data_IF_279170420855
#
_entry.id   IF_279170420855
#
_cell.length_a   1.000
_cell.length_b   1.000
_cell.length_c   1.000
_cell.angle_alpha   90.00
_cell.angle_beta   90.00
_cell.angle_gamma   90.00
#
_symmetry.space_group_name_H-M   'P 1'
#
loop_
_entity.id
_entity.type
_entity.pdbx_description
1 polymer ?
#
# COMPACT_ATOMS: atom_id res chain seq x y z
N UNK A 1 61.39 13.31 -46.10
CA UNK A 1 61.09 13.81 -47.52
C UNK A 1 60.21 12.58 -47.70
N UNK A 2 59.38 13.59 -48.59
CA UNK A 2 58.34 12.94 -49.78
C UNK A 2 57.41 12.16 -49.81
N UNK A 3 56.52 11.82 -49.64
CA UNK A 3 55.22 11.89 -50.26
C UNK A 3 54.53 10.27 -50.73
N UNK A 4 53.19 10.79 -50.15
CA UNK A 4 52.04 10.61 -50.82
C UNK A 4 51.76 9.84 -51.73
N UNK A 5 50.36 9.15 -51.56
CA UNK A 5 49.21 9.26 -52.52
C UNK A 5 48.77 8.62 -52.94
N UNK A 6 47.11 8.06 -53.05
CA UNK A 6 46.38 8.23 -54.26
C UNK A 6 46.50 7.11 -55.42
N UNK A 7 45.14 6.35 -55.74
CA UNK A 7 43.54 6.78 -55.95
C UNK A 7 43.40 5.42 -56.46
N UNK A 8 41.71 5.25 -56.25
CA UNK A 8 40.96 4.77 -57.66
C UNK A 8 40.59 3.57 -57.44
N UNK A 9 39.13 2.65 -56.90
CA UNK A 9 37.96 3.27 -57.75
C UNK A 9 36.98 2.53 -58.28
N UNK A 10 35.61 3.01 -58.17
CA UNK A 10 34.57 1.87 -58.75
C UNK A 10 33.87 0.83 -58.55
N UNK A 11 32.62 1.31 -57.25
CA UNK A 11 31.48 1.00 -57.78
C UNK A 11 30.61 -0.24 -57.65
N UNK A 12 29.40 0.19 -57.09
CA UNK A 12 28.33 -0.95 -57.44
C UNK A 12 27.68 -1.88 -56.53
N UNK A 13 26.94 -1.78 -55.19
CA UNK A 13 25.66 -2.62 -55.33
C UNK A 13 24.68 -2.11 -54.26
N UNK A 14 23.42 -1.07 -54.51
CA UNK A 14 22.69 -0.84 -53.96
C UNK A 14 21.78 -1.87 -53.79
N UNK A 15 21.14 -1.97 -52.83
CA UNK A 15 19.62 -1.77 -52.78
C UNK A 15 19.21 -2.50 -51.34
N UNK A 16 18.77 -1.56 -50.25
CA UNK A 16 17.44 -2.09 -49.41
C UNK A 16 17.52 -0.43 -48.15
N UNK A 17 16.25 -0.16 -48.44
CA UNK A 17 15.84 1.07 -47.69
C UNK A 17 15.77 1.15 -45.95
N UNK A 18 16.21 1.68 -45.42
CA UNK A 18 15.97 1.78 -44.33
C UNK A 18 14.96 3.00 -43.99
N UNK A 19 13.80 3.07 -43.03
CA UNK A 19 12.60 4.20 -43.05
C UNK A 19 13.14 5.41 -42.80
N UNK A 20 12.73 6.55 -43.24
CA UNK A 20 12.96 7.95 -42.90
C UNK A 20 12.78 8.05 -42.18
N UNK A 21 13.00 8.64 -40.79
CA UNK A 21 12.82 9.57 -39.67
C UNK A 21 11.56 10.79 -40.19
N UNK A 22 10.44 10.76 -39.95
CA UNK A 22 9.19 11.97 -40.41
C UNK A 22 9.86 12.21 -39.26
N UNK A 23 9.70 14.22 -39.47
CA UNK A 23 9.43 14.92 -38.36
C UNK A 23 8.38 15.19 -37.52
N UNK A 24 8.53 15.29 -36.46
CA UNK A 24 6.99 15.33 -35.33
C UNK A 24 6.83 16.58 -35.53
N UNK A 25 5.15 16.82 -36.32
CA UNK A 25 4.26 17.86 -36.67
C UNK A 25 3.31 17.97 -34.73
N UNK A 26 3.77 19.18 -34.57
CA UNK A 26 2.86 19.64 -33.12
C UNK A 26 1.53 19.46 -33.62
N UNK A 27 0.74 18.63 -32.49
CA UNK A 27 -0.62 18.65 -32.56
C UNK A 27 -1.76 19.89 -32.47
N UNK A 28 -2.49 19.88 -33.75
CA UNK A 28 -3.89 20.38 -34.00
C UNK A 28 -4.41 20.65 -32.80
N UNK A 29 -5.04 21.55 -32.30
CA UNK A 29 -6.29 21.47 -31.59
C UNK A 29 -7.30 20.69 -32.43
N UNK A 30 -8.40 19.20 -31.42
CA UNK A 30 -8.95 19.00 -31.93
C UNK A 30 -10.36 19.88 -31.82
N UNK A 31 -11.37 19.88 -32.83
CA UNK A 31 -12.31 20.57 -32.69
C UNK A 31 -13.07 20.96 -31.68
N UNK A 32 -12.96 19.88 -30.43
CA UNK A 32 -13.77 20.05 -29.38
C UNK A 32 -13.06 21.42 -28.58
N UNK A 33 -12.05 21.85 -28.65
CA UNK A 33 -11.36 23.12 -28.22
C UNK A 33 -11.96 24.32 -28.95
N UNK A 34 -12.53 24.47 -29.91
CA UNK A 34 -12.99 26.07 -30.15
C UNK A 34 -14.39 26.41 -30.11
N UNK A 35 -15.34 25.27 -29.72
CA UNK A 35 -16.90 25.66 -29.01
C UNK A 35 -16.42 25.73 -27.36
N UNK A 36 -15.56 25.87 -26.85
CA UNK A 36 -15.30 26.17 -25.42
C UNK A 36 -15.01 27.82 -25.60
N UNK A 37 -14.22 28.25 -26.67
CA UNK A 37 -13.71 29.72 -27.21
C UNK A 37 -14.67 30.07 -27.06
N UNK A 38 -15.62 29.92 -28.26
CA UNK A 38 -16.89 31.09 -28.70
C UNK A 38 -18.15 30.67 -27.39
N UNK A 39 -18.54 30.20 -26.85
CA UNK A 39 -19.39 30.57 -25.66
C UNK A 39 -18.77 30.97 -24.48
N UNK A 40 -17.31 31.72 -24.59
CA UNK A 40 -17.51 32.76 -23.76
C UNK A 40 -16.69 34.09 -24.43
N UNK A 41 -17.24 34.48 -25.35
CA UNK A 41 -17.49 35.54 -26.33
C UNK A 41 -18.89 36.12 -26.29
N UNK A 42 -19.85 35.56 -26.29
CA UNK A 42 -21.37 35.25 -26.12
C UNK A 42 -22.31 35.51 -25.33
N UNK A 43 -21.61 36.18 -24.27
CA UNK A 43 -22.27 36.88 -22.91
C UNK A 43 -22.27 38.55 -22.14
N UNK A 44 -21.66 38.87 -23.38
CA UNK A 44 -21.19 40.23 -23.08
C UNK A 44 -21.74 41.26 -24.79
N UNK A 45 -23.47 40.96 -24.83
CA UNK A 45 -23.99 42.12 -26.03
C UNK A 45 -25.16 42.95 -25.43
N UNK A 46 -25.52 44.06 -25.43
CA UNK A 46 -26.97 44.58 -24.69
C UNK A 46 -27.92 44.19 -25.20
N UNK A 47 -29.38 43.78 -25.11
CA UNK A 47 -30.36 44.13 -26.08
C UNK A 47 -30.71 45.39 -26.36
N UNK A 48 -30.34 45.95 -27.20
CA UNK A 48 -31.30 47.32 -28.32
C UNK A 48 -32.65 46.83 -27.89
N UNK A 49 -33.72 47.55 -26.90
CA UNK A 49 -34.78 47.97 -26.98
C UNK A 49 -34.98 48.59 -27.93
N UNK A 50 -35.73 48.96 -28.78
CA UNK A 50 -37.03 48.93 -29.99
C UNK A 50 -37.60 49.92 -29.52
N UNK A 51 -37.28 51.41 -29.11
CA UNK A 51 -38.28 52.32 -29.20
C UNK A 51 -39.33 52.93 -29.87
N UNK A 52 -40.87 52.89 -30.28
CA UNK A 52 -41.61 52.26 -30.47
C UNK A 52 -42.76 53.76 -29.72
N UNK A 53 -42.43 55.30 -29.82
CA UNK A 53 -42.90 56.03 -29.03
C UNK A 53 -43.76 56.39 -29.89
N UNK A 54 -45.60 56.63 -29.72
CA UNK A 54 -46.21 57.58 -29.80
C UNK A 54 -47.24 57.41 -28.38
N UNK A 55 -46.99 58.73 -28.43
CA UNK A 55 -48.23 59.80 -27.24
C UNK A 55 -48.51 58.96 -26.07
N UNK A 56 -48.30 59.89 -24.86
CA UNK A 56 -48.78 60.50 -23.61
C UNK A 56 -50.27 60.05 -23.47
N UNK A 57 -51.10 60.17 -21.84
CA UNK A 57 -49.90 60.06 -21.19
C UNK A 57 -51.29 59.30 -20.43
N UNK A 58 -50.58 59.50 -18.43
CA UNK A 58 -51.57 58.98 -17.18
C UNK A 58 -51.84 57.43 -17.21
N UNK A 59 -50.91 57.04 -16.41
CA UNK A 59 -50.97 56.00 -15.16
C UNK A 59 -49.75 55.61 -14.42
N UNK A 60 -49.77 56.00 -13.09
CA UNK A 60 -48.43 55.93 -12.38
C UNK A 60 -48.08 53.92 -12.08
N UNK A 61 -46.86 54.12 -12.59
CA UNK A 61 -46.25 52.84 -12.66
C UNK A 61 -46.61 51.93 -10.92
N UNK A 62 -47.09 50.63 -10.60
CA UNK A 62 -47.60 50.06 -9.53
C UNK A 62 -46.04 49.61 -9.24
N UNK A 63 -45.35 49.79 -7.94
CA UNK A 63 -44.17 49.67 -7.44
C UNK A 63 -43.75 48.02 -7.01
N UNK A 64 -44.36 46.74 -7.30
CA UNK A 64 -44.55 46.02 -6.74
C UNK A 64 -43.17 45.10 -7.42
N UNK A 65 -42.84 44.97 -9.24
CA UNK A 65 -41.80 44.45 -9.70
C UNK A 65 -40.55 45.25 -9.23
N UNK A 66 -40.34 46.07 -8.70
CA UNK A 66 -39.32 46.50 -8.31
C UNK A 66 -38.54 46.09 -6.85
N UNK A 67 -39.77 45.90 -5.65
CA UNK A 67 -39.45 45.51 -4.44
C UNK A 67 -38.65 43.84 -5.02
N UNK A 68 -39.52 43.36 -5.59
CA UNK A 68 -39.50 42.18 -5.54
C UNK A 68 -37.98 41.74 -5.65
N UNK A 69 -37.30 42.46 -7.00
CA UNK A 69 -35.93 42.48 -7.59
C UNK A 69 -35.20 43.02 -6.29
N UNK A 70 -35.56 44.09 -5.77
CA UNK A 70 -34.75 44.09 -4.53
C UNK A 70 -34.16 42.86 -3.63
N UNK A 71 -35.48 42.40 -3.16
CA UNK A 71 -35.65 41.65 -1.83
C UNK A 71 -34.93 40.31 -2.52
N UNK A 72 -34.79 39.44 -3.84
CA UNK A 72 -34.11 38.98 -4.44
C UNK A 72 -32.08 39.28 -4.26
N UNK A 73 -32.17 40.42 -4.75
CA UNK A 73 -30.96 40.70 -4.62
C UNK A 73 -30.38 40.62 -3.29
N UNK A 74 -30.91 41.10 -1.25
CA UNK A 74 -30.38 41.20 -0.46
C UNK A 74 -30.51 39.65 0.18
N UNK A 75 -31.23 38.63 -0.28
CA UNK A 75 -31.12 37.47 -0.50
C UNK A 75 -29.87 36.65 -1.01
N UNK A 76 -29.80 36.92 -2.25
CA UNK A 76 -28.24 36.31 -2.75
C UNK A 76 -27.22 36.91 -2.40
N UNK A 77 -27.16 38.75 -1.39
CA UNK A 77 -26.32 38.96 -1.12
C UNK A 77 -26.09 38.46 0.43
N UNK A 78 -26.99 38.19 1.14
CA UNK A 78 -27.05 37.01 2.21
C UNK A 78 -26.28 35.80 2.09
N UNK A 79 -26.42 35.10 1.16
CA UNK A 79 -25.84 33.90 0.65
C UNK A 79 -24.57 33.86 0.98
N UNK A 80 -24.34 34.61 -0.38
CA UNK A 80 -22.57 35.55 -0.92
C UNK A 80 -21.88 35.55 0.78
N UNK A 81 -22.60 36.02 1.59
CA UNK A 81 -21.87 36.76 2.72
C UNK A 81 -21.83 35.61 3.34
N UNK A 82 -22.82 34.08 3.86
CA UNK A 82 -22.74 33.52 4.36
C UNK A 82 -21.86 32.41 3.99
N UNK A 83 -21.76 31.75 2.54
CA UNK A 83 -20.57 31.32 1.87
C UNK A 83 -18.79 31.61 1.99
N UNK A 84 -18.62 32.80 2.16
CA UNK A 84 -17.62 33.89 2.49
C UNK A 84 -17.72 33.67 3.70
N UNK A 85 -18.16 33.72 4.99
CA UNK A 85 -17.46 32.66 6.32
C UNK A 85 -16.99 31.68 6.15
N UNK A 86 -17.71 30.64 5.44
CA UNK A 86 -17.70 29.17 5.77
C UNK A 86 -16.40 28.52 4.93
N UNK A 87 -15.81 29.70 3.46
CA UNK A 87 -15.00 29.92 2.94
C UNK A 87 -13.32 30.35 3.94
N UNK A 88 -13.42 31.25 4.82
CA UNK A 88 -12.59 31.72 5.73
C UNK A 88 -12.55 30.70 6.69
N UNK A 89 -13.38 29.77 6.91
CA UNK A 89 -13.50 28.41 7.74
C UNK A 89 -12.05 27.07 7.50
N UNK A 90 -13.01 27.16 6.03
CA UNK A 90 -12.28 25.84 5.23
C UNK A 90 -11.00 26.64 5.39
N UNK A 91 -10.38 28.26 5.01
CA UNK A 91 -9.47 28.15 5.03
C UNK A 91 -8.52 27.84 5.98
N UNK A 92 -9.03 28.52 7.01
CA UNK A 92 -7.95 27.98 8.67
C UNK A 92 -8.15 26.48 9.05
N UNK A 93 -8.73 25.68 8.45
CA UNK A 93 -8.78 24.08 8.55
C UNK A 93 -7.75 23.80 7.79
N UNK A 94 -7.20 24.22 6.84
CA UNK A 94 -6.64 24.27 5.55
C UNK A 94 -5.14 24.63 6.30
N UNK A 95 -4.96 25.70 6.56
CA UNK A 95 -3.57 26.11 7.12
C UNK A 95 -3.60 25.32 8.32
N UNK A 96 -4.35 25.10 9.18
CA UNK A 96 -4.12 23.67 10.45
C UNK A 96 -3.57 22.28 9.78
N UNK A 97 -4.67 21.78 9.08
CA UNK A 97 -3.84 20.36 8.07
C UNK A 97 -2.91 20.23 7.54
N UNK A 98 -2.12 21.80 7.17
CA UNK A 98 -1.01 21.67 6.56
C UNK A 98 -0.15 22.06 7.43
N UNK A 99 0.03 22.78 8.74
CA UNK A 99 0.91 22.98 9.57
C UNK A 99 1.21 21.11 10.17
N UNK A 100 0.09 20.49 10.55
CA UNK A 100 0.46 18.96 11.10
C UNK A 100 0.60 18.15 10.10
N UNK A 101 0.28 18.22 8.53
CA UNK A 101 1.44 17.58 7.57
C UNK A 101 2.77 18.19 7.81
N UNK A 102 3.32 19.24 7.73
CA UNK A 102 4.43 19.70 8.04
C UNK A 102 5.13 18.44 9.29
N UNK A 103 4.64 19.08 10.94
CA UNK A 103 4.91 18.11 11.58
C UNK A 103 5.05 16.91 11.74
N UNK A 104 4.05 16.05 10.59
CA UNK A 104 4.34 14.49 10.86
C UNK A 104 5.27 14.06 9.76
N UNK A 105 5.52 14.94 8.66
CA UNK A 105 6.76 14.82 7.89
C UNK A 105 8.19 14.76 8.55
N UNK A 106 8.45 15.82 9.53
CA UNK A 106 9.26 15.78 10.21
C UNK A 106 9.77 14.78 11.32
N UNK A 107 8.50 14.64 11.28
CA UNK A 107 8.43 13.06 12.64
C UNK A 107 8.58 11.89 11.51
N UNK A 108 8.40 11.49 10.69
CA UNK A 108 8.33 10.48 9.83
C UNK A 108 9.87 10.40 9.61
N UNK A 109 10.92 11.80 9.40
CA UNK A 109 12.18 11.94 8.76
C UNK A 109 13.10 11.27 9.31
N UNK A 110 12.53 11.75 10.97
CA UNK A 110 13.10 11.17 12.50
C UNK A 110 13.70 9.72 12.56
N UNK A 111 11.96 9.09 12.54
CA UNK A 111 11.94 8.06 12.56
C UNK A 111 12.51 6.89 11.72
N UNK A 112 12.71 7.45 10.59
CA UNK A 112 13.42 7.01 9.52
C UNK A 112 14.85 6.91 9.55
N UNK A 113 15.53 7.91 9.90
CA UNK A 113 17.16 7.85 10.30
C UNK A 113 17.39 7.42 11.31
N UNK A 114 16.40 7.47 12.60
CA UNK A 114 16.52 5.96 14.01
C UNK A 114 16.58 5.24 13.58
N UNK A 115 15.46 4.60 12.86
CA UNK A 115 15.40 3.05 11.83
C UNK A 115 17.01 2.72 11.22
N UNK A 116 17.34 3.85 10.23
CA UNK A 116 18.67 3.17 9.86
C UNK A 116 19.60 3.00 10.30
N UNK A 117 19.73 3.74 11.74
CA UNK A 117 20.85 3.76 12.51
C UNK A 117 20.95 2.52 13.41
N UNK A 118 19.10 2.26 14.17
CA UNK A 118 19.34 0.37 14.56
C UNK A 118 19.60 -0.22 13.53
N UNK A 119 19.41 -0.48 12.59
CA UNK A 119 19.34 -1.20 11.56
C UNK A 119 21.22 -1.51 11.58
N UNK A 120 21.73 -0.14 11.07
CA UNK A 120 23.42 -0.31 11.25
C UNK A 120 23.89 -0.98 12.81
N UNK A 121 23.00 -0.07 14.00
CA UNK A 121 23.96 -1.01 14.85
C UNK A 121 23.75 -2.39 15.02
N UNK A 122 22.69 -3.24 14.51
CA UNK A 122 21.91 -4.70 14.68
C UNK A 122 23.46 -5.27 13.11
N UNK A 123 23.75 -4.59 12.49
CA UNK A 123 24.91 -4.96 11.66
C UNK A 123 26.25 -5.28 12.10
N UNK A 124 26.42 -4.00 12.83
CA UNK A 124 27.79 -3.80 13.49
C UNK A 124 28.10 -4.81 14.68
N UNK A 125 26.80 -4.99 15.49
CA UNK A 125 26.71 -6.56 16.50
C UNK A 125 26.95 -7.53 16.14
N UNK A 126 26.70 -8.26 14.79
CA UNK A 126 26.16 -8.92 14.23
C UNK A 126 27.88 -9.58 13.86
N UNK A 127 28.47 -8.33 13.09
CA UNK A 127 29.74 -8.44 12.51
C UNK A 127 31.14 -8.56 13.86
N UNK A 128 30.75 -8.13 14.54
CA UNK A 128 31.25 -8.19 16.43
C UNK A 128 31.07 -9.79 16.75
N UNK A 129 30.20 -10.31 16.77
CA UNK A 129 29.90 -11.94 17.19
C UNK A 129 30.59 -12.57 16.00
N UNK A 130 30.43 -12.21 14.88
CA UNK A 130 31.22 -13.48 14.04
C UNK A 130 32.52 -12.97 13.98
N UNK A 131 32.97 -11.87 13.93
CA UNK A 131 34.30 -11.81 14.43
C UNK A 131 35.11 -12.30 16.13
N UNK A 132 33.98 -12.56 16.84
CA UNK A 132 34.85 -13.08 18.33
C UNK A 132 35.70 -14.28 18.24
N UNK A 133 36.68 -14.28 18.92
CA UNK A 133 37.31 -15.56 18.67
C UNK A 133 37.46 -16.75 20.23
N UNK A 134 36.03 -16.44 20.47
CA UNK A 134 35.52 -17.37 21.52
C UNK A 134 35.18 -18.68 20.19
N UNK A 135 34.43 -18.50 19.72
CA UNK A 135 34.07 -19.19 18.60
C UNK A 135 35.28 -20.38 17.59
N UNK A 136 36.31 -19.31 16.99
CA UNK A 136 37.76 -19.85 16.54
C UNK A 136 38.08 -20.70 17.20
N UNK A 137 38.86 -20.78 18.46
CA UNK A 137 39.43 -21.55 19.15
C UNK A 137 38.93 -23.14 18.99
N UNK A 138 37.71 -23.18 18.96
CA UNK A 138 36.75 -25.00 19.00
C UNK A 138 37.09 -25.86 18.04
N UNK A 139 37.32 -25.16 16.74
CA UNK A 139 37.50 -26.10 15.44
C UNK A 139 39.14 -26.82 15.30
N UNK A 140 40.05 -26.12 16.31
CA UNK A 140 41.50 -26.95 15.72
C UNK A 140 41.48 -28.14 16.57
N UNK A 141 40.81 -29.06 16.84
CA UNK A 141 41.17 -30.17 17.77
C UNK A 141 40.44 -30.96 17.75
N UNK A 142 39.97 -32.01 16.93
CA UNK A 142 39.22 -33.13 16.90
C UNK A 142 37.96 -33.25 16.78
N UNK A 143 37.23 -34.02 15.71
CA UNK A 143 35.93 -34.13 15.76
C UNK A 143 34.92 -34.39 16.42
N UNK A 144 34.10 -33.49 16.82
CA UNK A 144 32.44 -34.05 17.51
C UNK A 144 31.46 -34.60 16.74
N UNK A 145 31.87 -35.90 16.37
CA UNK A 145 30.76 -36.71 16.08
C UNK A 145 30.41 -37.55 17.09
N UNK A 146 29.94 -38.02 18.41
CA UNK A 146 29.46 -38.98 18.74
C UNK A 146 28.67 -40.10 18.21
N UNK A 147 29.15 -40.96 17.65
CA UNK A 147 28.68 -41.82 17.07
C UNK A 147 27.76 -42.55 17.90
N UNK A 148 26.57 -43.33 17.69
CA UNK A 148 25.35 -43.67 18.56
C UNK A 148 26.17 -44.74 19.28
N UNK A 149 27.15 -45.67 18.74
CA UNK A 149 27.80 -46.77 19.36
C UNK A 149 28.44 -46.41 20.83
N UNK A 150 28.88 -45.16 21.40
CA UNK A 150 29.43 -44.70 22.51
C UNK A 150 28.88 -44.83 23.75
N UNK A 151 27.14 -44.34 23.40
CA UNK A 151 26.36 -44.09 24.69
C UNK A 151 25.95 -45.32 25.03
N UNK A 152 26.45 -46.53 24.78
CA UNK A 152 25.72 -47.87 25.09
C UNK A 152 27.16 -48.39 25.89
N UNK A 153 27.77 -48.13 25.60
CA UNK A 153 29.06 -48.91 26.45
C UNK A 153 29.61 -47.88 27.28
N UNK A 154 29.07 -47.13 28.22
CA UNK A 154 29.55 -46.93 29.82
C UNK A 154 28.83 -47.41 30.56
N UNK A 155 30.20 -47.94 31.91
CA UNK A 155 29.34 -48.53 32.94
C UNK A 155 28.63 -47.43 33.73
N UNK A 156 27.78 -48.00 34.90
CA UNK A 156 27.15 -46.73 35.37
C UNK A 156 28.25 -46.72 37.16
N UNK A 157 29.27 -46.34 36.92
CA UNK A 157 29.61 -45.14 37.53
C UNK A 157 30.86 -43.96 37.53
N UNK A 158 29.68 -43.13 37.04
CA UNK A 158 30.39 -41.80 37.79
C UNK A 158 29.52 -41.06 37.77
N UNK A 159 29.29 -40.40 38.27
CA UNK A 159 28.21 -39.11 38.57
C UNK A 159 28.41 -37.80 36.79
N UNK A 160 27.14 -37.23 36.70
CA UNK A 160 27.09 -36.75 35.87
C UNK A 160 27.51 -35.41 35.49
N UNK A 161 28.88 -34.86 35.88
CA UNK A 161 28.59 -33.76 35.34
C UNK A 161 27.62 -33.08 34.30
N UNK A 162 26.67 -32.10 35.09
CA UNK A 162 25.44 -31.79 33.80
C UNK A 162 25.63 -30.60 33.44
N UNK A 163 27.03 -30.55 32.67
CA UNK A 163 27.50 -29.27 32.23
C UNK A 163 27.63 -29.24 30.73
N UNK A 164 27.13 -30.48 29.93
CA UNK A 164 27.23 -30.48 28.84
C UNK A 164 26.55 -31.41 27.44
N UNK A 165 25.22 -30.89 27.94
CA UNK A 165 24.20 -30.59 27.16
C UNK A 165 24.05 -29.52 26.67
N UNK A 166 24.83 -27.86 26.38
CA UNK A 166 24.48 -26.78 25.73
C UNK A 166 24.29 -27.40 24.15
N UNK A 167 23.32 -28.04 23.86
CA UNK A 167 22.98 -28.46 22.44
C UNK A 167 23.22 -27.00 21.83
N UNK A 168 24.02 -27.30 20.54
CA UNK A 168 23.71 -26.69 19.45
C UNK A 168 22.21 -26.54 19.48
N UNK A 169 21.87 -24.92 19.60
CA UNK A 169 20.47 -24.53 19.13
C UNK A 169 21.14 -24.07 18.25
N UNK A 170 20.76 -24.66 16.96
CA UNK A 170 20.43 -24.58 16.05
C UNK A 170 18.60 -24.35 16.13
N UNK A 171 18.84 -22.86 16.68
CA UNK A 171 16.87 -22.39 16.71
C UNK A 171 16.28 -23.47 15.84
N UNK A 172 15.43 -24.46 16.45
CA UNK A 172 14.66 -24.93 15.07
C UNK A 172 13.52 -24.10 15.05
N UNK A 173 14.03 -23.21 13.99
CA UNK A 173 13.10 -21.85 13.57
C UNK A 173 11.51 -21.79 14.44
N UNK A 174 11.27 -21.93 15.64
CA UNK A 174 10.20 -22.39 16.22
C UNK A 174 9.14 -21.61 16.05
N UNK A 175 8.56 -22.19 15.31
CA UNK A 175 6.80 -22.21 15.05
C UNK A 175 5.75 -21.05 15.03
N UNK A 176 6.64 -19.91 14.74
CA UNK A 176 6.26 -18.51 14.83
C UNK A 176 6.44 -17.31 13.59
N UNK A 177 7.51 -17.52 12.60
CA UNK A 177 8.20 -16.76 11.93
C UNK A 177 7.07 -17.03 10.56
N UNK A 178 6.28 -17.95 10.70
CA UNK A 178 5.02 -17.33 9.52
C UNK A 178 3.87 -16.91 9.79
N UNK A 179 3.53 -15.79 9.07
CA UNK A 179 2.32 -14.67 9.14
C UNK A 179 1.29 -15.45 9.41
N UNK A 180 0.35 -15.09 9.94
CA UNK A 180 -1.03 -16.13 9.51
C UNK A 180 -2.22 -15.39 9.74
N UNK A 181 -3.30 -14.98 8.22
CA UNK A 181 -4.40 -14.60 8.64
C UNK A 181 -5.74 -15.53 9.32
N UNK A 182 -6.28 -15.35 10.38
CA UNK A 182 -7.03 -16.17 11.10
C UNK A 182 -8.83 -15.70 10.73
N UNK A 183 -9.43 -16.58 10.18
CA UNK A 183 -10.41 -16.28 9.45
C UNK A 183 -11.49 -17.10 10.27
N UNK A 184 -12.42 -16.42 10.65
CA UNK A 184 -13.60 -17.05 12.13
C UNK A 184 -15.10 -17.38 10.88
N UNK A 185 -15.56 -18.65 10.80
CA UNK A 185 -16.89 -19.33 10.23
C UNK A 185 -17.99 -19.36 11.14
N UNK A 186 -17.77 -19.22 12.08
CA UNK A 186 -18.78 -19.61 13.96
C UNK A 186 -20.13 -19.03 13.71
N UNK A 187 -19.95 -17.39 12.37
CA UNK A 187 -21.15 -16.94 12.13
C UNK A 187 -21.78 -16.74 10.83
N UNK A 188 -20.98 -18.15 9.91
CA UNK A 188 -21.75 -18.31 8.58
C UNK A 188 -23.29 -19.36 9.09
N UNK A 189 -23.81 -18.86 7.84
CA UNK A 189 -25.28 -20.06 8.19
C UNK A 189 -24.69 -21.26 7.61
N UNK A 190 -25.57 -22.11 8.15
CA UNK A 190 -25.28 -23.28 7.90
C UNK A 190 -25.82 -23.95 6.78
N UNK A 191 -25.90 -23.25 5.79
CA UNK A 191 -26.17 -23.52 4.33
C UNK A 191 -25.02 -23.58 3.55
N UNK A 192 -23.98 -22.57 3.92
CA UNK A 192 -22.76 -22.20 3.40
C UNK A 192 -21.55 -23.10 3.62
N UNK A 193 -21.90 -23.88 4.33
CA UNK A 193 -20.37 -24.66 4.73
C UNK A 193 -19.98 -25.18 3.72
N UNK A 194 -19.94 -25.52 2.10
CA UNK A 194 -19.44 -25.32 0.98
C UNK A 194 -18.44 -24.40 0.81
N UNK A 195 -19.20 -23.09 1.11
CA UNK A 195 -17.91 -21.81 0.39
C UNK A 195 -17.19 -21.88 1.97
N UNK A 196 -17.33 -22.29 3.41
CA UNK A 196 -16.42 -21.72 4.51
C UNK A 196 -15.32 -23.06 4.37
N UNK A 197 -15.43 -23.74 3.47
CA UNK A 197 -14.83 -25.10 3.63
C UNK A 197 -13.36 -24.62 3.00
N UNK A 198 -12.04 -25.54 3.52
CA UNK A 198 -10.27 -25.12 3.04
C UNK A 198 -10.58 -24.68 1.66
N UNK A 199 -10.88 -25.50 0.89
CA UNK A 199 -11.01 -25.28 -0.68
C UNK A 199 -11.34 -24.63 -1.00
N UNK A 200 -12.43 -24.13 -0.74
CA UNK A 200 -13.48 -22.94 -1.13
C UNK A 200 -12.93 -20.92 -0.76
N UNK A 201 -12.27 -21.49 0.55
CA UNK A 201 -11.76 -20.28 1.19
C UNK A 201 -10.01 -20.46 0.36
N UNK A 202 -9.27 -21.12 0.13
CA UNK A 202 -8.24 -20.82 -0.77
C UNK A 202 -8.52 -20.39 -2.37
N UNK A 203 -9.60 -21.08 -3.19
CA UNK A 203 -9.86 -21.01 -4.66
C UNK A 203 -10.50 -19.25 -4.46
N UNK A 204 -11.30 -18.43 -3.27
CA UNK A 204 -11.73 -17.43 -3.37
C UNK A 204 -10.76 -16.24 -3.21
N UNK A 205 -9.86 -16.78 -2.25
CA UNK A 205 -8.81 -16.19 -2.37
C UNK A 205 -7.67 -15.74 -2.99
N UNK A 206 -7.30 -16.99 -3.52
CA UNK A 206 -6.06 -17.04 -4.89
C UNK A 206 -6.83 -16.20 -5.96
N UNK A 207 -8.33 -16.55 -6.27
CA UNK A 207 -8.73 -15.63 -7.65
C UNK A 207 -9.12 -14.50 -7.07
N UNK A 208 -8.74 -13.98 -6.19
CA UNK A 208 -9.24 -12.41 -5.85
C UNK A 208 -7.72 -12.16 -6.07
N UNK A 209 -7.08 -12.70 -5.36
CA UNK A 209 -5.38 -11.72 -5.49
C UNK A 209 -4.93 -11.81 -7.14
N UNK A 210 -5.05 -13.03 -7.49
CA UNK A 210 -4.98 -13.23 -9.27
C UNK A 210 -5.27 -12.26 -9.71
N UNK A 211 -6.73 -11.73 -9.55
CA UNK A 211 -7.05 -10.63 -10.43
C UNK A 211 -6.82 -9.18 -9.98
N UNK A 212 -5.76 -9.24 -8.78
CA UNK A 212 -5.12 -7.76 -8.59
C UNK A 212 -3.83 -7.67 -9.83
N UNK A 213 -3.70 -6.47 -9.91
CA UNK A 213 -2.39 -6.05 -11.21
C UNK A 213 -1.21 -6.85 -10.26
N UNK A 214 -0.40 -6.70 -10.97
CA UNK A 214 1.14 -7.71 -10.47
C UNK A 214 1.10 -9.22 -9.48
N UNK A 215 0.05 -9.99 -9.62
CA UNK A 215 0.00 -11.16 -9.01
C UNK A 215 -0.63 -12.35 -9.95
N UNK A 216 -0.65 -12.01 -10.70
CA UNK A 216 -1.38 -13.38 -11.39
C UNK A 216 -1.01 -14.86 -11.55
N UNK A 217 0.21 -14.66 -11.27
CA UNK A 217 0.81 -16.02 -10.34
C UNK A 217 1.01 -16.40 -8.75
N UNK A 218 0.26 -15.58 -8.10
CA UNK A 218 -0.24 -15.91 -6.94
C UNK A 218 -0.99 -16.94 -6.31
N UNK A 219 -0.62 -17.80 -5.54
CA UNK A 219 -0.89 -18.96 -4.52
C UNK A 219 -0.63 -18.61 -3.00
N UNK A 220 -1.81 -19.51 -2.19
CA UNK A 220 -2.03 -19.49 -0.50
C UNK A 220 -0.95 -20.39 -0.28
N UNK A 221 -0.06 -20.18 0.34
CA UNK A 221 1.16 -20.58 0.98
C UNK A 221 0.60 -22.12 1.78
N UNK A 222 -0.04 -21.78 2.47
CA UNK A 222 -1.38 -22.87 3.37
C UNK A 222 -2.15 -22.45 3.89
N UNK A 223 -3.05 -23.13 4.25
CA UNK A 223 -4.69 -23.08 4.31
C UNK A 223 -4.94 -24.17 4.85
N UNK A 224 -4.78 -23.97 6.75
CA UNK A 224 -5.27 -24.98 7.58
C UNK A 224 -6.68 -24.81 8.66
N UNK A 225 -7.07 -25.92 8.66
CA UNK A 225 -8.06 -25.75 9.89
C UNK A 225 -7.63 -25.50 11.38
N UNK A 226 -7.95 -25.00 12.29
CA UNK A 226 -7.33 -24.65 13.51
C UNK A 226 -7.23 -25.59 14.57
N UNK A 227 -6.81 -26.87 15.00
CA UNK A 227 -7.02 -27.97 15.69
C UNK A 227 -8.02 -27.34 17.29
N UNK A 228 -7.93 -26.72 17.51
CA UNK A 228 -8.62 -26.13 18.88
C UNK A 228 -10.24 -25.47 18.52
N UNK A 229 -10.59 -25.27 17.06
CA UNK A 229 -11.77 -24.39 16.42
C UNK A 229 -11.71 -24.82 15.30
N UNK A 230 -12.59 -25.85 14.76
CA UNK A 230 -12.82 -26.08 13.43
C UNK A 230 -13.87 -25.06 12.25
N UNK A 231 -14.10 -23.90 13.29
CA UNK A 231 -14.81 -23.32 12.38
C UNK A 231 -13.70 -22.10 12.58
N UNK A 232 -12.31 -22.26 12.77
CA UNK A 232 -11.23 -21.37 12.66
C UNK A 232 -10.83 -21.82 11.48
N UNK A 233 -10.14 -20.97 10.76
CA UNK A 233 -9.13 -21.46 9.60
C UNK A 233 -7.79 -20.15 9.65
N UNK A 234 -6.58 -21.02 9.66
CA UNK A 234 -5.22 -20.02 9.22
C UNK A 234 -5.06 -20.06 7.96
N UNK A 235 -4.83 -18.97 7.37
CA UNK A 235 -3.71 -18.52 5.35
C UNK A 235 -2.01 -18.40 6.19
N UNK A 236 -1.37 -18.90 6.01
CA UNK A 236 0.17 -18.79 5.73
C UNK A 236 0.21 -17.89 5.08
N UNK A 237 0.77 -16.63 5.49
CA UNK A 237 1.14 -15.48 4.74
C UNK A 237 2.86 -15.63 4.10
N UNK A 238 3.60 -14.87 3.04
CA UNK A 238 5.26 -14.96 3.12
C UNK A 238 5.73 -13.66 4.35
N UNK A 239 4.72 -12.79 4.04
CA UNK A 239 5.54 -11.25 4.70
C UNK A 239 4.12 -10.12 4.62
N UNK A 240 3.92 -9.28 5.50
CA UNK A 240 3.35 -8.38 5.79
C UNK A 240 2.19 -8.18 5.09
N UNK A 241 2.79 -7.77 3.93
CA UNK A 241 2.02 -7.12 2.80
C UNK A 241 1.35 -8.33 1.74
N UNK A 242 1.37 -9.11 1.94
CA UNK A 242 0.56 -10.43 1.47
C UNK A 242 -0.30 -10.52 2.75
N UNK A 243 -0.25 -10.89 4.37
CA UNK A 243 -0.61 -10.79 5.39
C UNK A 243 -2.04 -9.65 5.28
N UNK A 244 -1.84 -8.44 5.02
CA UNK A 244 -2.65 -6.94 4.64
C UNK A 244 -3.57 -7.72 3.40
N UNK A 245 -3.03 -8.19 2.24
CA UNK A 245 -4.14 -8.11 1.32
C UNK A 245 -4.76 -9.58 1.45
N UNK A 246 -4.67 -10.16 1.91
CA UNK A 246 -5.41 -11.81 2.15
C UNK A 246 -6.27 -11.14 3.41
N UNK A 247 -6.29 -10.40 4.40
CA UNK A 247 -7.31 -9.57 4.90
C UNK A 247 -7.48 -9.20 4.42
N UNK A 248 -7.78 -8.23 4.05
CA UNK A 248 -8.43 -7.16 3.26
C UNK A 248 -9.71 -8.04 2.13
N UNK A 249 -9.20 -9.22 1.57
CA UNK A 249 -9.71 -9.98 0.59
C UNK A 249 -10.78 -10.67 1.52
N UNK A 250 -10.31 -11.25 2.31
CA UNK A 250 -10.91 -12.55 3.07
C UNK A 250 -12.28 -11.48 4.02
N UNK A 251 -11.68 -10.09 4.27
CA UNK A 251 -13.06 -9.48 5.05
C UNK A 251 -14.10 -9.18 3.86
N UNK A 252 -13.74 -9.08 2.57
CA UNK A 252 -14.62 -8.26 1.40
C UNK A 252 -15.23 -9.65 0.56
N UNK A 253 -15.01 -10.62 0.29
CA UNK A 253 -15.08 -11.76 -0.68
C UNK A 253 -15.65 -13.00 -0.11
N UNK A 254 -15.38 -13.10 1.29
CA UNK A 254 -15.46 -14.54 2.16
C UNK A 254 -17.66 -14.56 2.18
N UNK A 255 -17.77 -15.71 2.70
CA UNK A 255 -19.23 -15.71 3.33
C UNK A 255 -20.22 -14.86 4.09
N UNK A 256 -21.09 -14.18 4.02
CA UNK A 256 -21.42 -13.43 5.32
C UNK A 256 -21.44 -14.14 6.41
N UNK A 257 -21.47 -12.92 7.01
CA UNK A 257 -20.69 -13.88 9.12
C UNK A 257 -19.59 -14.32 9.04
N UNK A 258 -18.23 -14.03 7.67
CA UNK A 258 -17.03 -14.63 7.71
C UNK A 258 -16.67 -13.73 8.37
N UNK A 259 -15.83 -13.98 9.52
CA UNK A 259 -15.15 -12.94 10.16
C UNK A 259 -13.56 -12.98 10.27
N UNK A 260 -12.55 -11.90 10.15
CA UNK A 260 -11.04 -11.86 10.08
C UNK A 260 -10.72 -11.57 11.04
N UNK A 261 -10.08 -12.79 11.94
CA UNK A 261 -9.54 -12.33 13.46
C UNK A 261 -8.09 -11.47 13.65
N UNK A 262 -7.98 -10.34 14.12
CA UNK A 262 -7.15 -9.66 14.41
C UNK A 262 -6.26 -10.58 15.46
N UNK A 263 -4.79 -11.19 14.45
CA UNK A 263 -3.72 -11.67 15.10
C UNK A 263 -3.06 -10.86 16.33
N UNK A 264 -4.42 -10.74 17.36
CA UNK A 264 -3.87 -10.58 18.92
C UNK A 264 -3.20 -11.58 19.70
N UNK A 265 -1.90 -11.08 18.99
CA UNK A 265 -0.69 -11.38 20.53
C UNK A 265 -1.24 -10.60 21.69
N UNK A 266 -2.21 -11.02 22.55
CA UNK A 266 -2.05 -10.24 23.23
C UNK A 266 -0.73 -10.38 24.37
N UNK A 267 -0.01 -9.37 24.92
CA UNK A 267 0.92 -9.56 25.84
C UNK A 267 0.32 -10.11 26.52
N UNK A 268 0.23 -11.47 27.15
CA UNK A 268 0.34 -12.08 28.00
C UNK A 268 0.72 -12.04 29.27
N UNK A 269 0.28 -11.03 30.32
CA UNK A 269 1.20 -10.66 31.74
C UNK A 269 1.61 -11.78 32.41
N UNK A 270 2.72 -12.30 32.30
CA UNK A 270 3.61 -13.05 33.19
C UNK A 270 4.23 -11.93 33.56
N UNK A 271 3.83 -12.26 35.41
CA UNK A 271 4.78 -11.27 36.22
C UNK A 271 3.99 -9.67 36.01
N UNK A 272 2.99 -9.36 35.77
CA UNK A 272 2.82 -7.97 35.70
C UNK A 272 3.69 -6.91 34.68
N UNK A 273 4.47 -7.17 33.93
CA UNK A 273 5.09 -6.62 33.14
C UNK A 273 4.57 -7.00 31.48
N UNK A 274 4.19 -5.82 30.75
CA UNK A 274 4.05 -5.91 29.63
C UNK A 274 5.45 -5.64 29.03
N UNK A 275 6.00 -6.81 28.41
CA UNK A 275 7.18 -7.66 27.51
C UNK A 275 6.52 -6.89 25.92
N UNK A 276 6.99 -5.64 25.41
CA UNK A 276 7.23 -5.67 23.52
C UNK A 276 8.22 -6.74 23.78
N UNK A 277 7.82 -7.61 22.31
CA UNK A 277 8.88 -8.13 21.51
C UNK A 277 9.25 -7.18 20.25
#
# INVERSE_FOLDING_TARGET
MVSNANAEGIDDAVNSPEPRRRPLRSPKPSAKVRDTLISLENKTKPVKNTLGITARPDAAPTLDGRASVAQRMLADVGETRQNIKELKGLTTELISVKTELATVKTELSNVKKQVAEELKQVYERLDAISNSPVLTTTTALTSPNPSYANVVRTPPTSSPNLNSIQSMETTPSTMSDSLFCTIDTSRVESGEDDRTSVGAIRRIVEKEIRGMEDRVNWRCRAVTKDPKNLKRLRIACRDETELGIVKQVAERKMAPGTRVLRDELYPFKVDNVNRSV
#
